data_IF_169167423870
#
_entry.id   IF_169167423870
#
_cell.length_a   1.000
_cell.length_b   1.000
_cell.length_c   1.000
_cell.angle_alpha   90.00
_cell.angle_beta   90.00
_cell.angle_gamma   90.00
#
_symmetry.space_group_name_H-M   'P 1'
#
loop_
_entity.id
_entity.type
_entity.pdbx_description
1 polymer ?
#
# COMPACT_ATOMS: atom_id res chain seq x y z
N UNK A 1 39.01 -34.38 50.31
CA UNK A 1 37.72 -34.28 49.65
C UNK A 1 37.23 -32.52 48.72
N UNK A 2 37.35 -33.15 47.61
CA UNK A 2 36.59 -32.23 45.97
C UNK A 2 35.39 -31.66 46.60
N UNK A 3 35.17 -30.09 46.62
CA UNK A 3 34.14 -29.13 46.75
C UNK A 3 33.50 -29.31 45.31
N UNK A 4 32.32 -29.23 44.99
CA UNK A 4 31.68 -29.58 43.73
C UNK A 4 31.07 -27.65 43.32
N UNK A 5 32.22 -27.04 42.90
CA UNK A 5 32.03 -25.44 42.88
C UNK A 5 31.40 -25.59 41.28
N UNK A 6 31.15 -26.51 40.35
CA UNK A 6 31.25 -26.06 38.55
C UNK A 6 29.66 -26.06 38.18
N UNK A 7 28.50 -26.56 39.39
CA UNK A 7 27.36 -26.55 39.00
C UNK A 7 26.45 -25.14 38.98
N UNK A 8 26.96 -23.98 39.99
CA UNK A 8 26.57 -22.97 40.27
C UNK A 8 26.61 -22.17 39.52
N UNK A 9 27.88 -21.95 38.38
CA UNK A 9 27.88 -20.71 37.42
C UNK A 9 27.53 -21.10 36.12
N UNK A 10 27.07 -22.47 36.16
CA UNK A 10 26.44 -22.71 34.49
C UNK A 10 24.69 -22.31 34.83
N UNK A 11 24.19 -22.34 35.62
CA UNK A 11 22.65 -21.73 36.06
C UNK A 11 22.35 -20.50 36.08
N UNK A 12 23.71 -19.30 36.21
CA UNK A 12 23.86 -18.02 36.34
C UNK A 12 23.43 -17.56 34.65
N UNK A 13 23.96 -18.43 33.92
CA UNK A 13 24.28 -17.98 32.64
C UNK A 13 23.10 -17.76 31.32
N UNK A 14 22.18 -19.01 32.42
CA UNK A 14 21.05 -19.02 31.49
C UNK A 14 20.17 -18.20 31.66
N UNK A 15 19.65 -17.57 33.17
CA UNK A 15 19.32 -16.43 33.63
C UNK A 15 19.14 -15.19 32.33
N UNK A 16 20.25 -15.11 32.55
CA UNK A 16 20.91 -14.00 31.65
C UNK A 16 20.25 -13.52 29.98
N UNK A 17 20.08 -14.70 29.80
CA UNK A 17 19.82 -14.44 28.02
C UNK A 17 18.50 -14.72 27.82
N UNK A 18 17.44 -14.77 28.91
CA UNK A 18 15.96 -14.97 28.79
C UNK A 18 15.41 -13.51 28.68
N UNK A 19 15.94 -12.38 29.08
CA UNK A 19 15.87 -10.96 28.93
C UNK A 19 15.56 -10.13 27.97
N UNK A 20 16.18 -10.53 26.66
CA UNK A 20 16.62 -9.84 25.85
C UNK A 20 15.29 -9.76 24.21
N UNK A 21 14.18 -10.85 24.72
CA UNK A 21 13.67 -11.16 23.44
C UNK A 21 12.22 -11.60 23.99
N UNK A 22 11.23 -10.50 24.24
CA UNK A 22 10.04 -10.22 24.36
C UNK A 22 9.70 -9.33 23.20
N UNK A 23 8.88 -10.20 22.08
CA UNK A 23 8.67 -9.43 20.81
C UNK A 23 7.43 -8.22 21.51
N UNK A 24 7.48 -7.26 21.50
CA UNK A 24 6.34 -6.37 21.57
C UNK A 24 5.49 -6.95 21.20
N UNK A 25 4.09 -7.23 21.77
CA UNK A 25 3.30 -7.49 21.40
C UNK A 25 2.29 -7.00 20.28
N UNK A 26 2.45 -7.09 18.77
CA UNK A 26 1.84 -6.64 17.66
C UNK A 26 0.41 -6.20 18.00
N UNK A 27 -0.43 -5.00 18.25
CA UNK A 27 -1.26 -4.43 17.97
C UNK A 27 -2.04 -4.91 16.63
N UNK A 28 -3.14 -5.69 16.58
CA UNK A 28 -3.73 -6.15 15.17
C UNK A 28 -3.90 -4.48 14.58
N UNK A 29 -3.46 -4.75 13.51
CA UNK A 29 -4.26 -3.72 12.93
C UNK A 29 -5.65 -3.64 12.28
N UNK A 30 -6.70 -2.72 13.02
CA UNK A 30 -7.57 -2.62 12.71
C UNK A 30 -7.81 -2.53 11.31
N UNK A 31 -8.98 -2.74 10.75
CA UNK A 31 -9.87 -3.18 9.18
C UNK A 31 -11.19 -2.19 9.43
N UNK A 32 -10.61 -1.04 7.56
CA UNK A 32 -11.73 -0.29 7.56
C UNK A 32 -13.00 -1.46 6.99
N UNK A 33 -12.46 -2.17 6.65
CA UNK A 33 -13.50 -3.33 5.89
C UNK A 33 -12.76 -4.79 5.60
N UNK A 34 -13.37 -5.88 5.36
CA UNK A 34 -12.52 -7.04 5.17
C UNK A 34 -11.50 -7.25 4.26
N UNK A 35 -10.62 -7.34 4.86
CA UNK A 35 -8.88 -7.30 4.52
C UNK A 35 -8.68 -6.31 3.71
N UNK A 36 -9.06 -5.14 4.40
CA UNK A 36 -8.58 -3.61 4.44
C UNK A 36 -7.75 -3.11 5.43
N UNK A 37 -6.51 -3.05 5.51
CA UNK A 37 -5.99 -2.30 7.12
C UNK A 37 -6.06 -0.76 6.73
N UNK A 38 -6.74 -0.28 8.18
CA UNK A 38 -6.91 1.17 8.69
C UNK A 38 -5.14 1.48 8.36
N UNK A 39 -4.90 3.15 7.53
CA UNK A 39 -4.15 3.70 7.27
C UNK A 39 -3.67 4.41 8.34
N UNK A 40 -2.66 4.74 8.59
CA UNK A 40 -1.96 5.67 9.24
C UNK A 40 -2.61 7.14 9.73
N UNK A 41 -3.10 7.74 8.45
CA UNK A 41 -4.15 9.04 9.02
C UNK A 41 -4.94 9.33 9.42
N UNK A 42 -5.37 9.75 10.73
CA UNK A 42 -6.84 10.11 10.74
C UNK A 42 -7.68 11.09 9.84
N UNK A 43 -9.13 11.22 9.57
CA UNK A 43 -9.70 12.02 9.48
C UNK A 43 -9.51 13.13 8.90
N UNK A 44 -8.92 13.80 9.71
CA UNK A 44 -8.86 15.11 10.53
C UNK A 44 -7.53 15.59 9.79
N UNK A 45 -7.08 14.75 9.71
CA UNK A 45 -5.28 14.73 9.26
C UNK A 45 -5.02 14.54 7.40
N UNK A 46 -6.20 14.27 6.85
CA UNK A 46 -6.34 14.36 5.21
C UNK A 46 -5.95 15.39 4.81
N UNK A 47 -5.57 15.82 3.52
CA UNK A 47 -5.47 17.53 3.04
C UNK A 47 -6.80 17.55 2.57
N UNK A 48 -7.52 18.18 2.73
CA UNK A 48 -8.65 18.93 1.87
C UNK A 48 -8.26 18.79 0.10
N UNK A 49 -8.94 17.87 -0.30
CA UNK A 49 -8.51 17.50 -1.68
C UNK A 49 -9.23 18.26 -2.54
N UNK A 50 -10.14 19.29 -2.48
CA UNK A 50 -11.34 20.07 -2.51
C UNK A 50 -10.71 21.70 -3.02
N UNK A 51 -9.51 21.84 -1.91
CA UNK A 51 -9.27 23.15 -1.62
C UNK A 51 -7.84 22.71 -2.64
N UNK A 52 -7.35 22.00 -2.90
CA UNK A 52 -6.05 21.40 -3.39
C UNK A 52 -5.91 21.31 -4.67
N UNK A 53 -7.05 21.04 -5.05
CA UNK A 53 -7.12 20.09 -6.77
C UNK A 53 -7.92 21.00 -7.66
N UNK A 54 -7.62 21.50 -8.74
CA UNK A 54 -8.22 22.90 -9.84
C UNK A 54 -9.26 21.37 -9.96
N UNK A 55 -10.76 21.83 -10.19
CA UNK A 55 -11.57 21.20 -11.36
C UNK A 55 -11.28 20.36 -12.21
N UNK A 56 -11.76 19.03 -12.86
CA UNK A 56 -11.73 18.13 -13.87
C UNK A 56 -11.71 19.15 -14.90
N UNK A 57 -10.71 18.64 -16.19
CA UNK A 57 -10.41 19.82 -17.35
C UNK A 57 -12.37 19.93 -18.48
N UNK A 58 -12.87 20.87 -18.43
CA UNK A 58 -13.45 21.47 -19.01
C UNK A 58 -14.15 20.42 -20.69
N UNK A 59 -15.35 20.28 -20.94
CA UNK A 59 -15.65 19.58 -22.15
C UNK A 59 -14.97 20.70 -22.89
N UNK A 60 -14.18 20.63 -24.51
CA UNK A 60 -13.79 21.20 -25.17
C UNK A 60 -12.86 22.09 -25.19
N UNK A 61 -12.12 21.85 -23.59
CA UNK A 61 -10.64 22.54 -23.35
C UNK A 61 -9.43 22.02 -23.77
N UNK A 62 -8.23 22.51 -24.07
CA UNK A 62 -7.44 21.88 -24.81
C UNK A 62 -6.99 20.69 -23.65
N UNK A 63 -7.32 20.90 -21.86
CA UNK A 63 -6.86 19.38 -21.36
C UNK A 63 -7.74 18.44 -21.35
N UNK A 64 -8.88 18.51 -21.89
CA UNK A 64 -9.79 17.74 -22.01
C UNK A 64 -9.36 17.12 -23.45
N UNK A 65 -8.88 17.45 -24.55
CA UNK A 65 -8.52 17.11 -25.92
C UNK A 65 -7.49 16.41 -25.81
N UNK A 66 -6.27 16.63 -24.68
CA UNK A 66 -5.25 16.04 -24.25
C UNK A 66 -5.92 14.42 -23.63
N UNK A 67 -6.63 14.53 -22.12
CA UNK A 67 -7.41 13.49 -22.43
C UNK A 67 -7.72 12.27 -22.82
N UNK A 68 -8.43 12.61 -24.19
CA UNK A 68 -8.59 11.89 -25.03
C UNK A 68 -8.01 11.27 -26.38
N UNK A 69 -6.77 11.96 -26.61
CA UNK A 69 -5.72 11.65 -26.89
C UNK A 69 -5.28 10.58 -26.32
N UNK A 70 -4.95 10.87 -25.09
CA UNK A 70 -4.59 10.03 -24.42
C UNK A 70 -5.00 8.39 -24.49
N UNK A 71 -6.08 8.55 -24.62
CA UNK A 71 -7.31 7.35 -24.02
C UNK A 71 -6.69 6.80 -25.30
N UNK A 72 -6.08 7.00 -26.68
CA UNK A 72 -6.21 6.15 -27.63
C UNK A 72 -4.84 4.98 -26.91
N UNK A 73 -4.71 4.92 -26.06
CA UNK A 73 -3.62 4.14 -25.41
C UNK A 73 -4.19 2.56 -25.49
N UNK A 74 -5.67 2.59 -25.70
CA UNK A 74 -6.82 1.40 -25.70
C UNK A 74 -6.07 1.24 -27.11
N UNK A 75 -5.72 1.38 -28.23
CA UNK A 75 -5.09 0.49 -29.55
C UNK A 75 -3.86 -0.27 -28.95
N UNK A 76 -3.39 -0.26 -27.78
CA UNK A 76 -2.08 -1.14 -27.30
C UNK A 76 -2.67 -2.73 -26.79
N UNK A 77 -3.79 -2.47 -26.72
CA UNK A 77 -4.76 -3.70 -26.86
C UNK A 77 -4.10 -5.39 -27.26
N UNK A 78 -3.94 -6.21 -26.76
CA UNK A 78 -3.37 -7.43 -27.33
C UNK A 78 -1.47 -7.14 -27.29
N UNK A 79 -1.01 -6.16 -26.97
CA UNK A 79 0.54 -6.04 -26.84
C UNK A 79 0.99 -6.43 -25.61
N UNK A 80 2.50 -6.47 -25.09
CA UNK A 80 2.94 -6.74 -24.10
C UNK A 80 2.59 -5.72 -22.86
N UNK A 81 2.68 -4.55 -23.45
CA UNK A 81 2.81 -3.29 -23.04
C UNK A 81 0.96 -3.34 -22.21
N UNK A 82 0.18 -3.94 -22.62
CA UNK A 82 -1.39 -3.27 -22.16
C UNK A 82 -1.35 -5.05 -21.30
N UNK A 83 -0.96 -5.62 -21.31
CA UNK A 83 -0.65 -7.21 -20.52
C UNK A 83 -0.44 -6.85 -19.00
N UNK A 84 1.25 -6.01 -19.06
CA UNK A 84 1.82 -4.94 -17.74
C UNK A 84 0.33 -3.97 -17.26
N UNK A 85 -0.12 -3.01 -18.04
CA UNK A 85 -1.30 -2.30 -17.60
C UNK A 85 -2.51 -3.12 -17.23
N UNK A 86 -2.72 -4.49 -16.98
CA UNK A 86 -3.70 -5.08 -16.73
C UNK A 86 -2.49 -5.63 -15.15
N UNK A 87 -1.92 -5.88 -15.00
CA UNK A 87 -1.03 -6.57 -14.10
C UNK A 87 -0.93 -5.46 -12.98
N UNK A 88 -0.81 -4.35 -13.77
CA UNK A 88 -0.59 -2.72 -12.56
C UNK A 88 -1.74 -2.69 -12.03
N UNK A 89 -3.17 -2.71 -12.96
CA UNK A 89 -4.38 -2.34 -12.37
C UNK A 89 -5.27 -3.16 -11.42
N UNK A 90 -4.05 -4.48 -10.93
CA UNK A 90 -4.45 -5.17 -10.14
C UNK A 90 -4.25 -4.74 -8.56
N UNK A 91 -4.71 -4.00 -8.26
CA UNK A 91 -4.73 -3.66 -6.29
C UNK A 91 -4.83 -4.22 -5.37
N UNK A 92 -4.92 -5.48 -5.47
CA UNK A 92 -4.83 -6.63 -4.31
C UNK A 92 -3.67 -6.76 -4.17
N UNK A 93 -3.77 -7.08 -2.68
CA UNK A 93 -2.69 -7.62 -2.46
C UNK A 93 -2.52 -9.05 -2.36
N UNK A 94 -1.58 -10.03 -2.57
CA UNK A 94 0.25 -9.04 -2.67
C UNK A 94 0.42 -8.64 -4.01
N UNK A 95 -0.36 -8.77 -4.97
CA UNK A 95 0.01 -8.21 -6.50
C UNK A 95 0.47 -6.76 -6.18
N UNK A 96 -0.54 -5.87 -5.54
CA UNK A 96 -0.17 -4.38 -5.75
C UNK A 96 1.30 -4.01 -4.69
N UNK A 97 1.56 -5.01 -3.57
CA UNK A 97 2.93 -4.88 -3.17
C UNK A 97 4.18 -5.64 -4.37
N UNK A 98 3.61 -6.60 -5.12
CA UNK A 98 5.12 -7.17 -6.07
C UNK A 98 5.22 -6.67 -6.86
N UNK A 99 4.64 -5.78 -7.62
CA UNK A 99 5.04 -4.72 -8.80
C UNK A 99 5.84 -3.65 -8.37
N UNK A 100 6.57 -3.40 -7.42
CA UNK A 100 7.61 -3.02 -6.53
C UNK A 100 8.78 -3.62 -6.53
N UNK A 101 8.76 -4.99 -6.25
CA UNK A 101 9.77 -6.25 -5.70
C UNK A 101 11.27 -5.80 -7.11
N UNK A 102 10.83 -5.53 -7.95
CA UNK A 102 11.93 -5.06 -9.24
C UNK A 102 12.89 -3.54 -8.55
N UNK A 103 12.44 -2.78 -8.15
CA UNK A 103 12.52 -1.65 -8.19
C UNK A 103 13.50 -2.01 -7.00
N UNK A 104 13.26 -2.15 -5.74
CA UNK A 104 13.26 -2.11 -4.65
C UNK A 104 14.55 -3.40 -4.15
N UNK A 105 14.82 -4.60 -5.18
CA UNK A 105 15.11 -5.41 -4.95
C UNK A 105 15.33 -6.63 -3.95
N UNK A 106 13.98 -6.20 -3.81
CA UNK A 106 13.31 -7.55 -2.79
C UNK A 106 12.15 -7.82 -3.12
N UNK A 107 12.10 -9.35 -2.75
CA UNK A 107 10.71 -9.65 -3.02
C UNK A 107 9.94 -9.34 -1.31
N UNK A 108 8.73 -8.59 -1.86
CA UNK A 108 7.28 -8.12 -0.62
C UNK A 108 6.36 -9.27 -0.54
N UNK A 109 6.35 -9.73 0.48
CA UNK A 109 5.01 -10.30 1.42
C UNK A 109 5.19 -10.30 2.79
N UNK A 110 3.85 -11.02 2.84
CA UNK A 110 3.92 -11.04 4.57
C UNK A 110 4.99 -12.26 5.06
N UNK A 111 5.85 -12.64 4.25
CA UNK A 111 6.49 -13.65 5.54
C UNK A 111 7.75 -13.06 5.63
N UNK A 112 8.56 -12.89 3.93
CA UNK A 112 10.16 -12.74 4.06
C UNK A 112 9.66 -10.86 4.06
N UNK A 113 9.06 -10.08 4.21
CA UNK A 113 9.56 -8.56 4.58
C UNK A 113 8.04 -8.46 5.41
N UNK A 114 7.44 -8.87 6.70
CA UNK A 114 6.03 -8.41 6.65
C UNK A 114 6.41 -6.67 7.71
N UNK A 115 7.21 -5.96 7.87
CA UNK A 115 6.70 -4.55 8.15
C UNK A 115 6.78 -4.06 6.47
N UNK A 116 7.36 -3.98 5.53
CA UNK A 116 6.92 -3.53 4.27
C UNK A 116 6.10 -3.69 4.16
N UNK A 117 5.67 -5.20 3.83
CA UNK A 117 4.10 -6.10 3.42
C UNK A 117 3.18 -4.78 4.03
N UNK A 118 3.00 -4.68 5.80
CA UNK A 118 2.14 -4.00 6.65
C UNK A 118 1.85 -2.53 6.66
N UNK A 119 3.30 -1.98 6.04
CA UNK A 119 3.67 -0.92 5.65
C UNK A 119 2.82 0.13 3.98
N UNK A 120 2.95 -0.97 3.65
CA UNK A 120 2.49 -1.00 2.15
C UNK A 120 0.76 -0.92 1.97
N UNK A 121 0.23 -1.97 3.03
CA UNK A 121 -0.91 -2.15 2.87
C UNK A 121 -1.77 -0.98 3.71
N UNK A 122 -1.30 -0.34 4.74
CA UNK A 122 -1.88 0.59 5.36
C UNK A 122 -1.69 2.20 4.26
N UNK A 123 -0.24 2.43 4.20
CA UNK A 123 -0.17 3.47 3.31
C UNK A 123 -1.06 3.81 1.76
N UNK A 124 -1.56 2.29 0.79
CA UNK A 124 -2.29 2.21 -0.06
C UNK A 124 -3.76 3.04 0.70
N UNK A 125 -4.20 2.41 1.75
CA UNK A 125 -5.53 2.97 2.43
C UNK A 125 -5.58 4.70 2.66
N UNK A 126 -4.41 5.07 3.18
CA UNK A 126 -4.30 6.45 3.17
C UNK A 126 -4.33 7.33 1.81
N UNK A 127 -4.12 6.58 1.16
CA UNK A 127 -3.63 6.84 -0.19
C UNK A 127 -4.71 6.73 -1.24
N UNK A 128 -5.89 6.04 -0.91
CA UNK A 128 -7.10 5.88 -1.38
C UNK A 128 -8.32 6.92 -0.75
N UNK A 129 -8.11 6.99 0.40
CA UNK A 129 -9.10 7.84 0.70
C UNK A 129 -8.68 9.69 0.94
N UNK A 130 -7.25 9.85 0.67
CA UNK A 130 -6.80 11.61 0.65
C UNK A 130 -7.58 12.09 -0.13
N UNK A 131 -7.99 11.20 -1.33
CA UNK A 131 -9.02 11.84 -2.49
C UNK A 131 -10.07 11.76 -2.69
N UNK A 132 -11.17 11.09 -1.64
CA UNK A 132 -12.47 10.49 -1.68
C UNK A 132 -13.17 12.33 -1.70
N UNK A 133 -13.48 12.93 -1.00
CA UNK A 133 -13.77 14.74 -1.07
C UNK A 133 -13.62 14.99 -2.39
N UNK A 134 -12.86 15.13 -2.88
CA UNK A 134 -12.56 15.57 -4.57
C UNK A 134 -13.38 14.64 -5.38
N UNK A 135 -13.41 13.31 -5.31
CA UNK A 135 -14.06 12.45 -6.04
C UNK A 135 -15.44 12.72 -6.21
N UNK A 136 -15.79 12.72 -4.68
CA UNK A 136 -17.17 13.10 -4.13
C UNK A 136 -18.07 14.22 -4.73
N UNK A 137 -16.81 14.95 -4.64
CA UNK A 137 -17.49 16.37 -5.45
C UNK A 137 -17.77 16.71 -6.68
N UNK A 138 -16.37 16.52 -7.51
CA UNK A 138 -16.72 16.41 -8.95
C UNK A 138 -17.35 15.16 -9.49
N UNK A 139 -17.43 14.10 -9.10
CA UNK A 139 -18.06 13.11 -9.61
C UNK A 139 -17.86 12.50 -11.09
N UNK A 140 -16.77 12.64 -11.52
CA UNK A 140 -16.17 13.04 -12.73
C UNK A 140 -16.60 11.57 -13.77
N UNK A 141 -17.39 11.13 -14.75
CA UNK A 141 -17.24 9.97 -15.24
C UNK A 141 -15.97 9.63 -16.29
N UNK A 142 -15.86 8.11 -15.94
CA UNK A 142 -14.73 7.56 -16.23
C UNK A 142 -14.79 7.71 -18.13
N UNK A 143 -13.57 7.20 -18.25
CA UNK A 143 -13.45 7.39 -19.84
C UNK A 143 -13.77 5.70 -20.53
N UNK A 144 -13.61 4.52 -19.45
CA UNK A 144 -14.61 3.37 -20.34
C UNK A 144 -16.13 3.68 -20.42
N UNK A 145 -16.51 4.65 -19.87
CA UNK A 145 -18.41 4.83 -20.13
C UNK A 145 -18.67 5.41 -21.04
N UNK A 146 -18.00 6.23 -21.49
CA UNK A 146 -18.20 7.46 -22.63
C UNK A 146 -16.93 6.62 -24.06
N UNK A 147 -16.56 6.31 -23.85
CA UNK A 147 -15.99 5.89 -25.18
C UNK A 147 -15.96 4.31 -25.30
N UNK A 148 -16.73 3.98 -25.36
CA UNK A 148 -17.03 2.29 -25.49
C UNK A 148 -16.23 1.56 -26.50
#
# INVERSE_FOLDING_TARGET
MRTPLPLLFAASLCLLASACATPAARHAVPEIRPGVARGYLETEQLPDSIALLPPPPAPGSAAFALDEQVNLARNLRGTPRWQQAIADANLQFPEAASIFACAIGTRIDEAATPRLYGLLRRTRTDAAVVSDAAKHRYNRTRPFMVNG
#
